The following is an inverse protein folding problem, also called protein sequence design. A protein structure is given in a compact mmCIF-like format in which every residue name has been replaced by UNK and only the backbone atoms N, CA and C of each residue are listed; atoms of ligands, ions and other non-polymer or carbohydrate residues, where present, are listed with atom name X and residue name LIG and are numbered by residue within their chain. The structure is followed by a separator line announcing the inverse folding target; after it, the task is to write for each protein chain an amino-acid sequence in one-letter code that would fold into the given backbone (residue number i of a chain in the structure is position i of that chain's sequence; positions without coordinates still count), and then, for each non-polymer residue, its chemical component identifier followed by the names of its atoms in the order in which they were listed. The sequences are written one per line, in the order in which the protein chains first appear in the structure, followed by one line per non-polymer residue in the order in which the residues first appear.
data_IF_721283495199
#
_entry.id   IF_721283495199
#
_cell.length_a   1.000
_cell.length_b   1.000
_cell.length_c   1.000
_cell.angle_alpha   90.00
_cell.angle_beta   90.00
_cell.angle_gamma   90.00
#
_symmetry.space_group_name_H-M   'P 1'
#
loop_
_entity.id
_entity.type
_entity.pdbx_description
1 polymer ?
#
# COMPACT_ATOMS: atom_id res chain seq x y z
N UNK A 1 8.09 118.19 -36.08
CA UNK A 1 8.71 117.25 -36.93
C UNK A 1 8.77 117.02 -38.00
N UNK A 2 9.90 117.09 -38.70
CA UNK A 2 9.56 117.29 -40.35
C UNK A 2 9.43 116.37 -41.35
N UNK A 3 8.31 116.09 -42.27
CA UNK A 3 7.78 114.70 -42.27
C UNK A 3 8.36 114.07 -43.99
N UNK A 4 9.61 114.43 -43.93
CA UNK A 4 10.79 113.98 -44.65
C UNK A 4 11.00 112.84 -43.86
N UNK A 5 11.61 112.70 -42.67
CA UNK A 5 12.19 111.39 -41.94
C UNK A 5 11.44 110.47 -41.33
N UNK A 6 9.83 110.62 -41.58
CA UNK A 6 8.72 109.74 -40.78
C UNK A 6 8.69 108.38 -41.76
N UNK A 7 9.11 108.47 -43.29
CA UNK A 7 9.19 107.67 -44.75
C UNK A 7 10.06 106.14 -44.22
N UNK A 8 11.32 107.09 -44.53
CA UNK A 8 12.56 106.31 -43.86
C UNK A 8 12.51 105.66 -42.98
N UNK A 9 11.80 106.05 -41.77
CA UNK A 9 11.40 105.44 -40.33
C UNK A 9 10.82 104.16 -40.03
N UNK A 10 9.77 104.47 -41.00
CA UNK A 10 8.53 102.95 -40.55
C UNK A 10 9.00 102.08 -41.73
N UNK A 11 10.07 102.10 -42.68
CA UNK A 11 10.59 101.40 -43.41
C UNK A 11 11.90 100.54 -42.45
N UNK A 12 12.68 101.28 -42.23
CA UNK A 12 13.57 100.73 -41.10
C UNK A 12 12.90 100.29 -40.03
N UNK A 13 11.54 100.46 -39.22
CA UNK A 13 11.20 99.74 -38.33
C UNK A 13 10.52 97.77 -39.07
N UNK A 14 9.93 98.60 -40.08
CA UNK A 14 9.30 97.20 -41.09
C UNK A 14 10.51 95.74 -41.26
N UNK A 15 11.43 96.50 -41.65
CA UNK A 15 12.44 95.51 -41.74
C UNK A 15 13.11 94.88 -40.95
N UNK A 16 13.09 95.81 -39.55
CA UNK A 16 13.49 95.31 -37.90
C UNK A 16 12.54 94.00 -37.43
N UNK A 17 10.92 94.85 -37.57
CA UNK A 17 9.82 93.34 -37.00
C UNK A 17 10.45 92.02 -38.09
N UNK A 18 10.21 92.15 -38.92
CA UNK A 18 10.37 90.85 -40.09
C UNK A 18 11.50 89.99 -39.80
N UNK A 19 12.92 90.74 -39.54
CA UNK A 19 13.87 90.26 -38.73
C UNK A 19 13.56 89.22 -37.35
N UNK A 20 12.98 89.90 -36.55
CA UNK A 20 12.31 89.06 -35.07
C UNK A 20 11.39 88.48 -35.60
N UNK A 21 10.53 88.49 -36.25
CA UNK A 21 9.77 87.26 -36.76
C UNK A 21 10.73 86.42 -37.72
N UNK A 22 11.42 86.28 -38.05
CA UNK A 22 12.24 85.49 -38.76
C UNK A 22 13.08 84.53 -37.50
N UNK A 23 13.68 85.39 -36.79
CA UNK A 23 14.01 84.75 -35.46
C UNK A 23 13.59 83.81 -34.89
N UNK A 24 12.12 84.66 -34.60
CA UNK A 24 11.14 83.75 -33.51
C UNK A 24 11.22 82.34 -34.37
N UNK A 25 10.57 82.22 -35.85
CA UNK A 25 10.00 81.17 -36.43
C UNK A 25 11.11 80.10 -36.22
N UNK A 26 12.26 80.62 -36.45
CA UNK A 26 13.19 79.77 -36.15
C UNK A 26 13.85 78.81 -35.23
N UNK A 27 13.13 79.66 -34.22
CA UNK A 27 13.39 79.06 -32.67
C UNK A 27 12.11 78.40 -32.29
N UNK A 28 10.64 78.77 -32.77
CA UNK A 28 9.35 77.89 -33.16
C UNK A 28 9.63 76.69 -33.95
N UNK A 29 10.31 76.75 -34.84
CA UNK A 29 10.67 75.19 -35.37
C UNK A 29 11.66 74.31 -34.35
N UNK A 30 12.38 74.83 -33.67
CA UNK A 30 13.62 74.26 -33.06
C UNK A 30 12.75 73.58 -31.90
N UNK A 31 11.84 74.28 -31.25
CA UNK A 31 10.80 74.14 -30.15
C UNK A 31 9.84 72.75 -30.34
N UNK A 32 9.10 73.16 -31.67
CA UNK A 32 8.69 72.22 -32.43
C UNK A 32 8.84 70.36 -32.41
N UNK A 33 10.09 70.72 -33.00
CA UNK A 33 11.07 69.28 -33.38
C UNK A 33 11.50 69.25 -32.16
N UNK A 34 11.97 69.51 -30.81
CA UNK A 34 12.36 69.09 -29.58
C UNK A 34 10.58 68.69 -29.10
N UNK A 35 9.94 68.99 -28.90
CA UNK A 35 8.84 68.65 -28.35
C UNK A 35 7.99 67.52 -28.77
N UNK A 36 7.55 67.22 -30.56
CA UNK A 36 7.66 66.00 -30.96
C UNK A 36 8.88 64.76 -30.90
N UNK A 37 9.99 65.17 -30.51
CA UNK A 37 10.64 64.16 -30.19
C UNK A 37 10.76 64.10 -28.55
N UNK A 38 10.18 64.81 -27.59
CA UNK A 38 9.83 64.48 -26.21
C UNK A 38 8.39 63.83 -26.09
N UNK A 39 7.60 64.33 -27.16
CA UNK A 39 6.43 63.33 -27.38
C UNK A 39 6.48 61.89 -27.83
N UNK A 40 7.19 61.48 -28.93
CA UNK A 40 7.91 60.12 -29.23
C UNK A 40 8.46 59.50 -27.64
N UNK A 41 9.42 60.18 -27.39
CA UNK A 41 10.01 59.27 -26.37
C UNK A 41 8.97 58.88 -24.99
N UNK A 42 7.94 60.27 -24.76
CA UNK A 42 7.05 59.74 -23.44
C UNK A 42 6.60 58.71 -24.30
N UNK A 43 5.97 59.02 -25.63
CA UNK A 43 5.03 57.58 -25.69
C UNK A 43 5.61 55.94 -25.87
N UNK A 44 6.84 56.29 -26.09
CA UNK A 44 7.69 54.72 -26.34
C UNK A 44 8.29 54.57 -24.60
N UNK A 45 8.23 55.56 -23.57
CA UNK A 45 8.32 55.22 -22.14
C UNK A 45 7.06 54.38 -21.18
N UNK A 46 6.04 55.35 -21.95
CA UNK A 46 4.57 54.25 -21.21
C UNK A 46 4.14 52.99 -22.49
N UNK A 47 4.36 52.78 -23.52
CA UNK A 47 4.81 51.82 -23.85
C UNK A 47 4.95 50.70 -23.20
N UNK A 48 6.32 50.78 -23.10
CA UNK A 48 7.74 49.94 -22.35
C UNK A 48 6.34 49.79 -21.25
N UNK A 49 6.78 50.84 -20.42
CA UNK A 49 5.76 50.39 -18.85
C UNK A 49 4.45 49.77 -19.07
N UNK A 50 4.13 50.25 -19.82
CA UNK A 50 2.92 48.84 -20.04
C UNK A 50 3.45 47.19 -20.34
N UNK A 51 4.02 46.70 -21.00
CA UNK A 51 5.07 46.37 -21.58
C UNK A 51 5.36 45.31 -20.00
N UNK A 52 6.02 46.18 -18.90
CA UNK A 52 6.68 45.93 -17.84
C UNK A 52 5.28 45.58 -16.86
N UNK A 53 4.45 46.27 -16.71
CA UNK A 53 2.87 46.43 -15.82
C UNK A 53 2.24 44.90 -16.00
N UNK A 54 2.24 44.27 -17.30
CA UNK A 54 1.75 43.47 -18.04
C UNK A 54 2.42 41.97 -17.46
N UNK A 55 3.86 42.21 -17.71
CA UNK A 55 4.48 41.29 -17.28
C UNK A 55 4.58 40.70 -15.90
N UNK A 56 4.34 42.05 -14.67
CA UNK A 56 4.20 41.61 -13.48
C UNK A 56 2.95 41.14 -13.50
N UNK A 57 2.29 41.28 -14.09
CA UNK A 57 0.91 41.01 -14.02
C UNK A 57 1.01 39.26 -14.19
N UNK A 58 1.36 39.13 -15.15
CA UNK A 58 1.46 37.34 -15.68
C UNK A 58 2.18 36.52 -14.97
N UNK A 59 3.27 37.25 -14.73
CA UNK A 59 4.37 36.48 -13.51
C UNK A 59 3.63 36.69 -12.13
N UNK A 60 2.56 37.37 -11.50
CA UNK A 60 1.69 37.40 -10.40
C UNK A 60 0.51 35.80 -10.95
N UNK A 61 0.45 36.11 -12.03
CA UNK A 61 -0.76 35.27 -11.96
C UNK A 61 0.03 33.40 -11.63
N UNK A 62 1.03 33.15 -12.70
CA UNK A 62 1.73 33.02 -12.77
C UNK A 62 2.41 32.34 -11.64
N UNK A 63 2.75 32.64 -10.12
CA UNK A 63 3.32 32.72 -8.91
C UNK A 63 1.89 32.25 -8.02
N UNK A 64 0.88 32.99 -8.42
CA UNK A 64 -0.73 32.45 -7.60
C UNK A 64 -0.73 31.08 -8.10
N UNK A 65 -0.42 30.83 -9.43
CA UNK A 65 -1.09 29.33 -9.73
C UNK A 65 -0.18 28.30 -9.31
N UNK A 66 1.10 28.63 -9.54
CA UNK A 66 2.41 27.51 -8.41
C UNK A 66 2.14 27.65 -7.37
N UNK A 67 1.26 28.09 -6.72
CA UNK A 67 1.13 28.47 -5.24
C UNK A 67 0.11 27.38 -4.75
N UNK A 68 -1.24 27.79 -6.19
CA UNK A 68 -2.25 26.77 -5.34
C UNK A 68 -1.65 25.27 -6.03
N UNK A 69 -1.03 24.90 -7.01
CA UNK A 69 -0.55 23.64 -7.00
C UNK A 69 0.50 23.32 -5.63
N UNK A 70 1.30 23.85 -5.30
CA UNK A 70 1.83 23.71 -4.27
C UNK A 70 1.02 23.32 -3.13
N UNK A 71 0.12 24.30 -2.98
CA UNK A 71 -0.35 23.60 -1.71
C UNK A 71 -1.28 22.65 -1.66
N UNK A 72 -2.18 21.95 -3.00
CA UNK A 72 -2.83 21.19 -3.60
C UNK A 72 -1.57 19.46 -3.38
N UNK A 73 -0.03 20.15 -3.75
CA UNK A 73 0.64 18.83 -3.45
C UNK A 73 0.91 18.43 -1.95
N UNK A 74 1.11 19.75 -1.22
CA UNK A 74 1.52 19.93 0.46
C UNK A 74 0.15 19.20 0.85
N UNK A 75 -1.40 19.11 0.51
CA UNK A 75 -2.41 18.14 1.46
C UNK A 75 -2.15 17.04 0.59
N UNK A 76 -2.06 16.41 -0.50
CA UNK A 76 -1.56 15.30 -1.30
C UNK A 76 -0.70 14.97 -0.46
N UNK A 77 0.89 15.15 0.10
CA UNK A 77 1.97 14.11 0.78
C UNK A 77 1.46 14.42 2.44
N UNK A 78 0.57 15.29 3.29
CA UNK A 78 0.03 15.14 4.25
C UNK A 78 -0.65 14.16 4.43
N UNK A 79 -1.39 13.89 3.45
CA UNK A 79 -2.51 12.34 3.59
C UNK A 79 -1.15 10.95 3.44
N UNK A 80 -0.70 11.36 2.02
CA UNK A 80 0.23 9.73 2.12
C UNK A 80 1.22 9.80 3.27
N UNK A 81 1.74 11.01 3.97
CA UNK A 81 2.25 10.40 5.33
C UNK A 81 1.60 9.95 6.17
N UNK A 82 0.41 10.52 6.71
CA UNK A 82 -0.62 9.86 7.33
C UNK A 82 -0.88 8.54 7.14
N UNK A 83 -0.84 8.25 5.94
CA UNK A 83 -1.35 6.65 5.35
C UNK A 83 -0.06 5.92 5.57
N UNK A 84 1.02 6.78 5.51
CA UNK A 84 2.19 5.77 5.69
C UNK A 84 2.51 5.59 7.38
N UNK A 85 2.68 6.48 8.16
CA UNK A 85 2.26 6.16 9.49
C UNK A 85 1.43 5.05 10.03
N UNK A 86 0.16 5.24 9.49
CA UNK A 86 -0.52 4.09 10.14
C UNK A 86 -0.37 3.15 9.65
N UNK A 87 0.02 2.50 8.26
CA UNK A 87 0.59 1.39 7.46
C UNK A 87 1.43 0.50 8.05
N UNK A 88 2.37 1.32 8.77
CA UNK A 88 3.48 1.12 9.44
C UNK A 88 3.29 0.49 10.23
N UNK A 89 2.64 1.59 11.25
CA UNK A 89 1.81 1.02 12.57
C UNK A 89 0.77 -0.86 12.49
N UNK A 90 0.26 -1.11 11.37
CA UNK A 90 -0.39 -2.26 11.28
C UNK A 90 0.75 -2.86 10.66
N UNK A 91 1.89 -3.02 9.84
CA UNK A 91 2.36 -3.57 9.45
C UNK A 91 3.62 -4.46 11.06
N UNK A 92 4.01 -3.35 12.03
CA UNK A 92 4.35 -3.59 13.52
C UNK A 92 3.38 -4.78 13.99
N UNK A 93 2.27 -4.29 14.26
CA UNK A 93 1.21 -4.88 14.53
C UNK A 93 1.20 -6.36 14.41
N UNK A 94 0.77 -7.00 12.98
CA UNK A 94 0.84 -8.04 12.37
C UNK A 94 1.98 -8.78 12.55
N UNK A 95 2.98 -7.92 12.36
CA UNK A 95 4.61 -8.55 12.77
C UNK A 95 4.84 -9.43 14.49
N UNK A 96 4.34 -8.31 15.25
CA UNK A 96 4.23 -8.55 16.54
C UNK A 96 3.56 -10.29 16.99
N UNK A 97 1.83 -10.19 16.11
CA UNK A 97 1.00 -11.45 16.34
C UNK A 97 1.58 -12.12 15.48
N UNK A 98 2.32 -12.06 14.51
CA UNK A 98 2.95 -13.51 13.95
C UNK A 98 3.96 -13.99 14.37
N UNK A 99 4.66 -13.13 15.23
CA UNK A 99 5.63 -13.39 16.48
C UNK A 99 4.72 -14.79 17.44
N UNK A 100 3.88 -13.87 18.33
CA UNK A 100 3.04 -14.67 19.38
C UNK A 100 2.47 -16.40 18.97
N UNK A 101 1.99 -15.71 17.49
CA UNK A 101 1.21 -17.09 16.57
C UNK A 101 2.54 -18.29 16.83
N UNK A 102 4.09 -18.01 15.75
CA UNK A 102 5.05 -18.65 15.33
C UNK A 102 5.19 -19.16 17.71
N UNK A 103 5.14 -18.51 18.55
CA UNK A 103 6.16 -18.99 19.88
C UNK A 103 4.58 -19.84 20.32
N UNK A 104 3.62 -19.98 20.09
CA UNK A 104 1.99 -20.60 20.65
C UNK A 104 2.06 -21.99 19.44
N UNK A 105 2.06 -21.61 18.20
CA UNK A 105 2.83 -23.45 17.55
C UNK A 105 3.98 -23.99 17.92
N UNK A 106 5.19 -23.42 18.69
CA UNK A 106 6.37 -23.96 18.77
C UNK A 106 5.94 -24.34 20.17
N UNK A 107 5.38 -23.75 21.64
CA UNK A 107 4.45 -24.46 22.43
C UNK A 107 3.54 -25.91 22.07
N UNK A 108 3.07 -25.44 21.35
CA UNK A 108 1.53 -26.62 20.94
C UNK A 108 2.56 -27.68 20.79
N UNK A 109 3.45 -27.58 19.38
CA UNK A 109 4.30 -28.84 19.02
C UNK A 109 4.73 -29.52 20.21
N UNK A 110 5.70 -28.72 21.03
CA UNK A 110 6.23 -29.60 22.28
C UNK A 110 5.20 -30.31 23.00
N UNK A 111 3.90 -29.83 23.37
CA UNK A 111 2.85 -30.84 24.05
C UNK A 111 2.53 -31.56 23.36
N UNK A 112 2.37 -31.45 22.39
CA UNK A 112 2.12 -32.59 21.39
C UNK A 112 2.74 -34.06 21.16
N UNK A 113 4.49 -33.61 20.88
CA UNK A 113 5.41 -34.53 21.25
C UNK A 113 5.48 -35.02 22.72
N UNK A 114 4.82 -34.53 23.77
CA UNK A 114 4.82 -35.08 25.08
C UNK A 114 3.89 -36.21 25.20
N UNK A 115 2.36 -35.75 24.85
CA UNK A 115 1.47 -36.43 24.47
C UNK A 115 1.49 -37.70 23.67
N UNK A 116 2.12 -37.50 22.69
CA UNK A 116 2.52 -38.27 21.80
C UNK A 116 3.57 -39.65 22.79
N UNK A 117 4.49 -38.92 23.21
CA UNK A 117 5.06 -40.05 24.35
C UNK A 117 4.17 -40.90 25.01
N UNK A 118 3.30 -39.97 26.20
CA UNK A 118 2.49 -40.43 27.38
C UNK A 118 1.66 -41.95 26.64
N UNK A 119 1.24 -41.31 25.47
CA UNK A 119 0.65 -42.44 24.74
C UNK A 119 0.86 -43.38 24.53
N UNK A 120 2.29 -43.38 23.82
CA UNK A 120 3.00 -44.24 23.38
C UNK A 120 3.31 -45.76 24.86
N UNK A 121 3.66 -44.78 26.39
CA UNK A 121 3.88 -45.39 27.27
C UNK A 121 2.48 -45.67 27.86
N UNK A 122 1.39 -45.54 28.05
CA UNK A 122 -0.03 -46.09 27.73
C UNK A 122 -0.17 -47.36 27.24
N UNK A 123 -0.11 -46.82 25.90
CA UNK A 123 -0.20 -47.98 25.40
C UNK A 123 0.60 -49.50 25.61
N UNK A 124 1.59 -49.23 25.67
CA UNK A 124 2.38 -50.55 26.16
C UNK A 124 2.24 -50.85 27.38
N UNK A 125 1.76 -50.26 28.22
CA UNK A 125 1.23 -50.76 29.38
C UNK A 125 -0.05 -51.31 29.39
N UNK A 126 -0.79 -51.02 28.63
CA UNK A 126 -2.25 -51.40 28.21
C UNK A 126 -2.53 -53.01 27.72
N UNK A 127 -0.95 -52.87 26.46
CA UNK A 127 -0.93 -54.48 25.90
C UNK A 127 -0.16 -55.07 27.30
N UNK A 128 1.03 -54.68 28.20
CA UNK A 128 1.63 -55.74 28.97
C UNK A 128 0.12 -56.29 30.24
N UNK A 129 -0.98 -55.60 30.34
CA UNK A 129 -1.68 -55.93 30.77
C UNK A 129 -2.92 -56.51 30.43
N UNK A 130 -2.95 -56.28 29.27
CA UNK A 130 -4.04 -57.31 28.64
C UNK A 130 -3.35 -58.88 28.18
N UNK A 131 -2.55 -59.27 27.90
CA UNK A 131 -1.25 -60.07 27.79
C UNK A 131 -1.38 -60.79 29.09
N UNK A 132 -0.92 -60.52 30.52
CA UNK A 132 -1.18 -60.62 31.99
C UNK A 132 -2.82 -61.12 32.19
N UNK A 133 -3.78 -60.46 31.90
CA UNK A 133 -5.03 -61.36 31.87
C UNK A 133 -5.20 -62.42 31.10
N UNK A 134 -4.56 -62.15 29.84
CA UNK A 134 -5.20 -63.58 29.04
C UNK A 134 -4.20 -64.67 29.48
N UNK A 135 -3.62 -64.64 30.08
CA UNK A 135 -2.36 -65.04 31.07
C UNK A 135 -2.94 -65.71 32.03
N UNK A 136 -3.73 -64.84 32.59
CA UNK A 136 -4.48 -65.59 34.17
C UNK A 136 -6.26 -65.98 33.73
N UNK A 137 -6.66 -65.92 32.13
CA UNK A 137 -7.48 -66.41 31.49
C UNK A 137 -7.21 -68.04 31.49
N UNK A 138 -6.34 -68.11 30.49
CA UNK A 138 -5.38 -69.92 30.54
C UNK A 138 -4.83 -70.04 31.54
N UNK A 139 -4.64 -69.58 32.73
CA UNK A 139 -3.97 -70.17 34.20
C UNK A 139 -5.77 -70.18 34.83
N UNK A 140 -6.62 -71.46 34.04
CA UNK A 140 -7.68 -71.55 34.58
C UNK A 140 -7.79 -71.35 36.28
N UNK A 141 -9.02 -70.31 36.58
CA UNK A 141 -9.07 -69.56 37.62
C UNK A 141 -9.13 -70.47 38.98
N UNK A 142 -8.66 -70.52 40.17
CA UNK A 142 -8.51 -71.06 41.41
C UNK A 142 -9.96 -71.47 41.80
N UNK A 143 -10.42 -70.49 41.37
CA UNK A 143 -12.49 -71.32 42.08
C UNK A 143 -12.44 -72.40 41.25
N UNK A 144 -12.26 -72.55 40.35
CA UNK A 144 -12.52 -74.07 39.32
C UNK A 144 -11.92 -75.21 39.74
N UNK A 145 -10.79 -75.11 40.76
CA UNK A 145 -10.37 -76.33 41.52
C UNK A 145 -10.84 -76.59 42.50
N UNK A 146 -11.86 -75.88 43.14
CA UNK A 146 -12.90 -76.10 44.10
C UNK A 146 -14.31 -76.66 43.90
N UNK A 147 -14.23 -76.59 42.55
CA UNK A 147 -15.44 -76.83 41.90
C UNK A 147 -15.79 -78.20 41.68
N UNK A 148 -16.55 -79.61 42.38
CA UNK A 148 -16.99 -80.58 41.75
C UNK A 148 -17.07 -80.91 40.15
N UNK A 149 -16.37 -81.48 39.75
CA UNK A 149 -16.37 -81.34 38.16
C UNK A 149 -17.81 -82.41 37.93
N UNK A 150 -18.64 -82.48 38.70
CA UNK A 150 -19.62 -83.56 38.31
C UNK A 150 -21.02 -83.52 37.49
N UNK A 151 -21.00 -82.08 38.03
CA UNK A 151 -22.12 -81.13 37.17
C UNK A 151 -21.56 -80.23 35.98
N UNK A 152 -22.42 -81.15 34.59
CA UNK A 152 -22.46 -80.23 33.57
C UNK A 152 -22.19 -79.05 33.46
N UNK A 153 -23.03 -78.48 33.59
CA UNK A 153 -22.99 -76.45 34.27
C UNK A 153 -21.74 -76.23 34.42
N UNK A 154 -21.44 -76.83 35.32
CA UNK A 154 -20.08 -75.96 36.25
C UNK A 154 -19.26 -76.25 35.58
N UNK A 155 -18.60 -77.55 34.38
CA UNK A 155 -17.72 -77.67 33.40
C UNK A 155 -17.75 -76.43 32.39
N UNK A 156 -18.94 -76.09 31.81
CA UNK A 156 -18.82 -74.91 31.05
C UNK A 156 -18.62 -73.87 31.45
N UNK A 157 -19.05 -73.28 32.50
CA UNK A 157 -18.57 -72.25 33.64
C UNK A 157 -16.89 -72.28 33.85
N UNK A 158 -16.52 -72.91 33.87
CA UNK A 158 -14.63 -72.78 34.28
C UNK A 158 -14.41 -73.35 32.94
N UNK A 159 -14.71 -73.05 31.64
CA UNK A 159 -13.60 -73.58 30.71
C UNK A 159 -12.77 -74.77 30.57
N UNK A 160 -13.38 -75.97 31.43
CA UNK A 160 -12.90 -77.23 30.90
C UNK A 160 -14.01 -77.93 29.52
N UNK A 161 -13.11 -76.98 28.64
CA UNK A 161 -13.31 -77.40 27.42
C UNK A 161 -12.84 -79.08 26.94
N UNK A 162 -13.39 -79.97 26.76
CA UNK A 162 -12.72 -81.24 26.00
C UNK A 162 -11.93 -80.58 24.36
N UNK A 163 -10.99 -80.52 24.31
CA UNK A 163 -10.45 -80.49 23.03
C UNK A 163 -11.30 -80.77 21.76
N UNK A 164 -11.74 -80.23 20.87
CA UNK A 164 -11.82 -80.84 19.02
C UNK A 164 -11.03 -79.64 19.34
N UNK A 165 -9.58 -80.45 18.44
CA UNK A 165 -9.10 -80.50 17.17
C UNK A 165 -8.96 -79.34 16.70
N UNK A 166 -7.62 -78.48 16.15
CA UNK A 166 -7.28 -77.30 15.27
C UNK A 166 -8.38 -77.67 14.08
N UNK A 167 -9.18 -76.21 14.47
CA UNK A 167 -9.14 -75.58 12.74
C UNK A 167 -8.47 -74.10 13.20
N UNK A 168 -7.77 -73.57 12.30
CA UNK A 168 -7.14 -72.22 12.22
C UNK A 168 -7.83 -71.44 12.21
N UNK A 169 -7.68 -70.43 12.93
CA UNK A 169 -8.22 -69.21 13.37
C UNK A 169 -7.76 -68.25 11.40
N UNK A 170 -8.24 -68.62 10.44
CA UNK A 170 -8.01 -67.50 9.29
C UNK A 170 -8.12 -65.76 9.59
N UNK A 171 -6.37 -65.71 9.56
CA UNK A 171 -6.41 -64.17 9.50
C UNK A 171 -7.08 -63.43 8.45
N UNK A 172 -7.86 -62.59 9.58
CA UNK A 172 -8.80 -61.69 9.15
C UNK A 172 -7.57 -60.23 9.33
N UNK A 173 -7.07 -60.14 8.47
CA UNK A 173 -6.54 -58.86 8.34
C UNK A 173 -7.10 -57.66 8.35
N UNK A 174 -7.28 -56.74 9.63
CA UNK A 174 -7.63 -55.70 9.54
C UNK A 174 -6.71 -54.63 8.62
N UNK A 175 -7.34 -54.74 7.46
CA UNK A 175 -7.06 -53.87 6.33
C UNK A 175 -6.84 -52.67 6.84
N UNK A 176 -5.99 -52.11 6.90
CA UNK A 176 -5.53 -50.61 7.53
C UNK A 176 -6.33 -49.88 6.36
N UNK A 177 -7.67 -49.07 6.49
CA UNK A 177 -7.87 -48.06 5.53
C UNK A 177 -6.83 -47.24 5.83
N UNK A 178 -5.92 -46.82 4.90
CA UNK A 178 -4.93 -45.66 4.84
C UNK A 178 -5.62 -44.52 4.53
N UNK A 179 -5.81 -43.38 5.84
CA UNK A 179 -6.18 -42.20 5.65
C UNK A 179 -5.99 -41.78 4.21
N UNK A 180 -7.15 -41.53 3.84
CA UNK A 180 -6.82 -41.03 2.05
C UNK A 180 -6.19 -39.80 2.22
N UNK A 181 -5.03 -39.56 1.69
CA UNK A 181 -4.54 -38.29 1.26
C UNK A 181 -5.31 -37.38 0.90
N UNK A 182 -5.85 -36.42 1.12
CA UNK A 182 -6.28 -35.69 -0.01
C UNK A 182 -5.44 -34.68 0.03
N UNK A 183 -4.37 -34.73 -0.82
CA UNK A 183 -3.93 -33.62 -1.47
C UNK A 183 -4.88 -32.70 -2.12
N UNK A 184 -4.65 -31.58 -1.17
CA UNK A 184 -5.47 -30.06 -1.96
C UNK A 184 -5.21 -29.93 -3.14
N UNK A 185 -5.84 -29.84 -3.65
CA UNK A 185 -5.81 -29.71 -4.65
C UNK A 185 -5.46 -28.19 -4.68
N UNK A 186 -4.49 -28.02 -5.59
CA UNK A 186 -3.64 -26.58 -5.89
C UNK A 186 -4.38 -26.39 -6.96
N UNK A 187 -5.49 -25.78 -6.45
CA UNK A 187 -5.78 -24.83 -7.47
C UNK A 187 -4.60 -23.74 -8.18
N UNK A 188 -3.98 -23.78 -9.22
CA UNK A 188 -3.58 -23.00 -9.89
C UNK A 188 -4.25 -21.53 -10.17
N UNK A 189 -3.57 -20.86 -9.81
CA UNK A 189 -4.57 -19.32 -10.02
C UNK A 189 -4.43 -19.32 -11.45
N UNK A 190 -5.67 -19.29 -11.81
CA UNK A 190 -6.14 -17.97 -13.22
C UNK A 190 -4.96 -17.09 -13.63
N UNK A 191 -4.12 -17.18 -13.97
CA UNK A 191 -3.70 -16.12 -14.80
C UNK A 191 -4.25 -15.37 -15.69
N UNK A 192 -4.85 -14.39 -15.09
CA UNK A 192 -5.82 -12.91 -16.23
C UNK A 192 -5.04 -12.36 -16.58
N UNK A 193 -4.88 -13.23 -18.05
CA UNK A 193 -4.29 -12.70 -19.22
C UNK A 193 -5.26 -10.98 -19.21
N UNK A 194 -3.82 -9.55 -19.11
CA UNK A 194 -4.30 -8.10 -19.07
C UNK A 194 -4.52 -8.42 -20.60
N UNK A 195 -6.27 -7.92 -20.51
CA UNK A 195 -6.57 -7.68 -21.64
C UNK A 195 -5.74 -6.55 -22.03
N UNK A 196 -4.82 -6.30 -23.38
CA UNK A 196 -4.51 -5.09 -23.61
C UNK A 196 -5.50 -4.15 -24.42
N UNK A 197 -6.19 -3.16 -23.67
CA UNK A 197 -6.55 -1.92 -24.55
C UNK A 197 -5.68 -1.57 -25.66
N UNK A 198 -5.42 -1.77 -26.91
CA UNK A 198 -5.43 -1.00 -27.59
C UNK A 198 -5.77 -0.02 -27.21
N UNK A 199 -4.74 0.99 -27.42
CA UNK A 199 -4.80 3.06 -27.63
C UNK A 199 -5.92 3.26 -29.14
N UNK A 200 -6.94 3.92 -28.79
CA UNK A 200 -8.07 4.18 -29.90
C UNK A 200 -7.06 5.69 -30.26
N UNK A 201 -6.51 5.78 -30.98
CA UNK A 201 -6.53 7.15 -32.08
C UNK A 201 -8.19 7.71 -31.99
#
# INVERSE_FOLDING_TARGET
MKPQFLLPATVVVSVALVGIMKLRKGEHEKYEKQFKFQDVRLRVAYDVLGEYQNDKAEKQNMLEKANTEHKALEEEVNKLQTGGEKSKGDTDACQADLKAITDEVGAAEAQLKSLKAEQEKEKTSWTTEEDTLKQQLEKHSLVCQFIKTDIAEARTLCGIKEQPKAEAPKQDQPKAEAPKQEEPKAEAPKQEEPKAEAPKA
#
